data_IF_883515556373
#
_entry.id   IF_883515556373
#
_cell.length_a   1.000
_cell.length_b   1.000
_cell.length_c   1.000
_cell.angle_alpha   90.00
_cell.angle_beta   90.00
_cell.angle_gamma   90.00
#
_symmetry.space_group_name_H-M   'P 1'
#
loop_
_entity.id
_entity.type
_entity.pdbx_description
1 polymer ?
#
# COMPACT_ATOMS: atom_id res chain seq x y z
N UNK A 1 -14.92 -7.53 -8.73
CA UNK A 1 -15.87 -6.44 -8.64
C UNK A 1 -15.27 -5.37 -9.18
N UNK A 2 -15.97 -3.87 -8.88
CA UNK A 2 -15.35 -2.58 -9.37
C UNK A 2 -15.83 -1.92 -8.66
N UNK A 3 -15.00 -0.98 -7.78
CA UNK A 3 -15.02 0.39 -6.51
C UNK A 3 -13.61 0.95 -6.49
N UNK A 4 -14.02 1.64 -5.20
CA UNK A 4 -13.00 1.63 -4.29
C UNK A 4 -12.51 0.88 -2.67
N UNK A 5 -11.13 0.76 -2.84
CA UNK A 5 -10.59 0.74 -1.17
C UNK A 5 -10.19 1.32 -0.45
N UNK A 6 -9.72 0.84 0.33
CA UNK A 6 -9.25 1.49 1.41
C UNK A 6 -7.84 0.50 2.11
N UNK A 7 -6.78 0.57 2.34
CA UNK A 7 -6.29 -0.25 3.24
C UNK A 7 -5.41 0.41 4.20
N UNK A 8 -5.85 -0.04 5.35
CA UNK A 8 -5.08 0.41 6.71
C UNK A 8 -3.75 0.13 6.79
N UNK A 9 -2.46 0.50 7.13
CA UNK A 9 -1.19 -0.15 7.12
C UNK A 9 -0.85 0.58 8.49
N UNK A 10 0.08 0.18 8.96
CA UNK A 10 1.12 -0.09 10.15
C UNK A 10 2.53 0.60 9.50
N UNK A 11 3.16 1.66 9.75
CA UNK A 11 4.98 1.89 9.93
C UNK A 11 4.83 1.93 11.41
N UNK A 12 6.61 0.83 11.28
CA UNK A 12 6.31 0.43 12.39
C UNK A 12 7.61 1.59 13.20
N UNK A 13 7.92 1.80 12.38
CA UNK A 13 9.10 2.86 12.71
C UNK A 13 9.31 4.55 11.50
N UNK A 14 10.26 5.36 11.27
CA UNK A 14 10.52 6.68 10.70
C UNK A 14 11.12 5.90 9.64
N UNK A 15 10.68 6.26 8.32
CA UNK A 15 10.84 5.72 7.13
C UNK A 15 11.41 6.68 6.35
N UNK A 16 12.18 6.84 5.75
CA UNK A 16 12.47 7.51 3.85
C UNK A 16 12.77 6.67 2.65
N UNK A 17 11.54 6.06 2.39
CA UNK A 17 11.83 5.60 0.60
C UNK A 17 12.18 6.02 -0.14
N UNK A 18 12.26 5.80 -1.63
CA UNK A 18 12.27 6.28 -2.71
C UNK A 18 10.92 5.37 -3.29
N UNK A 19 10.13 6.12 -3.38
CA UNK A 19 9.34 5.74 -4.73
C UNK A 19 8.84 6.01 -5.71
N UNK A 20 9.31 5.64 -6.92
CA UNK A 20 9.33 5.55 -8.44
C UNK A 20 9.74 7.38 -8.73
N UNK A 21 8.95 7.91 -9.66
CA UNK A 21 8.78 9.01 -9.76
C UNK A 21 8.53 10.09 -8.41
N UNK A 22 8.24 10.20 -7.84
CA UNK A 22 7.89 10.97 -6.55
C UNK A 22 8.96 11.19 -5.67
N UNK A 23 10.38 10.59 -6.09
CA UNK A 23 11.51 10.29 -5.09
C UNK A 23 11.51 9.75 -3.44
N UNK A 24 12.38 10.75 -3.28
CA UNK A 24 12.18 10.05 -1.51
C UNK A 24 10.99 10.99 -0.71
N UNK A 25 10.60 10.09 -0.14
CA UNK A 25 9.07 10.50 0.87
C UNK A 25 9.34 9.59 2.10
N UNK A 26 9.02 10.87 3.05
CA UNK A 26 9.00 10.34 4.74
C UNK A 26 7.99 9.98 5.07
N UNK A 27 8.10 8.62 6.25
CA UNK A 27 6.81 8.39 6.66
C UNK A 27 7.27 8.34 8.09
N UNK A 28 6.47 8.95 8.99
CA UNK A 28 6.69 8.92 10.50
C UNK A 28 6.07 7.49 10.78
N UNK A 29 6.65 6.64 11.78
CA UNK A 29 5.95 5.43 12.19
C UNK A 29 4.11 5.84 12.91
N UNK A 30 2.91 4.94 12.54
CA UNK A 30 1.94 5.28 12.51
C UNK A 30 1.39 4.46 11.55
N UNK A 31 -0.36 5.12 11.59
CA UNK A 31 -1.32 4.40 10.76
C UNK A 31 -1.27 5.35 9.50
N UNK A 32 -1.73 4.93 8.46
CA UNK A 32 -2.03 5.38 7.14
C UNK A 32 -2.94 4.61 6.44
N UNK A 33 -3.72 5.48 5.84
CA UNK A 33 -4.90 4.99 4.81
C UNK A 33 -4.41 5.36 3.25
N UNK A 34 -4.02 3.92 2.41
CA UNK A 34 -3.90 4.24 1.46
C UNK A 34 -5.27 4.27 0.68
N UNK A 35 -5.70 4.99 0.09
CA UNK A 35 -7.28 5.38 -1.01
C UNK A 35 -7.08 4.41 -2.39
N UNK A 36 -7.55 3.62 -2.73
CA UNK A 36 -7.21 2.85 -3.98
C UNK A 36 -8.92 3.19 -5.03
N UNK A 37 -8.83 2.92 -6.26
CA UNK A 37 -9.80 2.49 -7.44
C UNK A 37 -9.21 1.28 -8.03
N UNK A 38 -10.92 0.47 -8.33
CA UNK A 38 -10.13 -0.65 -9.31
C UNK A 38 -11.42 -0.76 -9.82
N UNK A 39 -11.55 -0.52 -11.43
CA UNK A 39 -12.46 -0.43 -12.57
C UNK A 39 -12.74 -1.89 -12.84
N UNK A 40 -11.64 -2.74 -12.72
CA UNK A 40 -12.05 -4.49 -12.58
C UNK A 40 -11.09 -5.01 -11.96
N UNK A 41 -11.23 -6.43 -11.08
CA UNK A 41 -10.62 -6.90 -10.34
C UNK A 41 -10.27 -6.33 -9.00
N UNK A 42 -11.42 -5.85 -8.53
CA UNK A 42 -10.49 -4.99 -6.89
C UNK A 42 -10.21 -5.93 -6.09
N UNK A 43 -10.78 -6.98 -5.91
CA UNK A 43 -9.97 -8.17 -4.85
C UNK A 43 -8.63 -8.76 -5.33
N UNK A 44 -8.31 -8.48 -6.66
CA UNK A 44 -6.84 -9.23 -7.22
C UNK A 44 -6.32 -7.87 -6.58
N UNK A 45 -6.29 -6.94 -7.12
CA UNK A 45 -5.35 -5.93 -6.25
C UNK A 45 -5.20 -5.40 -4.92
N UNK A 46 -6.62 -5.91 -3.95
CA UNK A 46 -6.44 -5.61 -2.24
C UNK A 46 -5.25 -6.95 -2.45
N UNK A 47 -5.93 -8.35 -2.87
CA UNK A 47 -4.53 -9.25 -2.28
C UNK A 47 -3.30 -9.18 -3.06
N UNK A 48 -2.64 -8.48 -4.01
CA UNK A 48 -1.78 -7.77 -4.34
C UNK A 48 -0.77 -7.20 -3.77
N UNK A 49 -1.57 -6.71 -3.21
CA UNK A 49 -1.31 -5.00 -1.96
C UNK A 49 -1.22 -5.90 -0.25
N UNK A 50 -1.43 -7.13 -0.09
CA UNK A 50 -1.22 -7.67 0.69
C UNK A 50 -0.02 -8.36 0.80
N UNK A 51 0.10 -8.99 -0.40
CA UNK A 51 1.61 -9.86 -0.74
C UNK A 51 2.87 -8.68 -0.17
N UNK A 52 3.63 -9.47 -0.01
CA UNK A 52 4.73 -8.98 0.74
C UNK A 52 5.98 -9.14 -0.52
N UNK A 53 6.37 -10.64 -1.34
CA UNK A 53 7.36 -10.28 -2.54
C UNK A 53 6.47 -11.00 -3.41
N UNK A 54 6.17 -9.10 -4.49
CA UNK A 54 5.77 -9.08 -5.65
C UNK A 54 6.89 -8.07 -6.68
N UNK A 55 6.67 -7.92 -7.57
CA UNK A 55 7.37 -6.42 -8.65
C UNK A 55 6.44 -5.93 -8.05
N UNK A 56 7.20 -4.93 -8.28
CA UNK A 56 6.44 -3.52 -7.78
C UNK A 56 5.91 -2.65 -9.00
N UNK A 57 4.87 -2.31 -8.69
CA UNK A 57 4.34 -1.84 -9.88
C UNK A 57 3.29 -0.40 -9.47
N UNK A 58 3.23 -0.33 -8.15
CA UNK A 58 2.30 0.82 -7.65
C UNK A 58 3.20 1.65 -6.93
N UNK A 59 2.96 2.94 -6.73
CA UNK A 59 3.53 3.69 -5.61
C UNK A 59 3.11 2.58 -3.57
N UNK A 60 2.09 2.61 -4.06
CA UNK A 60 2.02 1.56 -2.54
C UNK A 60 2.47 0.53 -2.43
N UNK A 61 3.23 -0.29 -3.46
CA UNK A 61 3.74 -1.18 -3.44
C UNK A 61 5.19 -1.30 -3.04
N UNK A 62 5.97 -0.38 -2.84
CA UNK A 62 7.50 0.42 -2.41
C UNK A 62 6.92 -0.05 -1.27
N UNK A 63 6.01 0.60 -0.82
CA UNK A 63 5.48 0.85 1.18
C UNK A 63 5.31 -0.67 1.31
N UNK A 64 4.52 -1.38 0.89
CA UNK A 64 4.09 -2.53 1.36
C UNK A 64 5.11 -3.50 1.04
N UNK A 65 5.95 -3.47 -0.01
CA UNK A 65 7.08 -4.59 0.29
C UNK A 65 7.98 -3.97 1.78
N UNK A 66 8.38 -3.15 2.40
CA UNK A 66 9.18 -2.92 3.07
C UNK A 66 8.48 -3.73 4.42
N UNK A 67 9.76 -4.13 5.03
CA UNK A 67 9.76 -4.67 6.61
C UNK A 67 9.17 -4.51 7.37
N UNK A 68 9.48 -3.21 7.41
CA UNK A 68 8.45 -2.02 8.26
C UNK A 68 7.24 -1.60 8.23
N UNK A 69 6.39 -2.00 7.20
CA UNK A 69 5.20 -1.80 7.17
C UNK A 69 4.19 -2.92 7.25
N UNK A 70 3.05 -2.33 7.55
CA UNK A 70 2.07 -3.61 7.54
C UNK A 70 0.99 -3.42 7.16
N UNK A 71 0.33 -3.97 6.00
CA UNK A 71 -1.34 -3.86 5.50
C UNK A 71 -2.56 -4.34 6.84
N UNK A 72 -2.92 -3.76 7.38
CA UNK A 72 -3.45 -4.40 8.96
C UNK A 72 -4.82 -5.11 7.90
N UNK A 73 -5.70 -4.30 7.51
CA UNK A 73 -7.15 -4.19 7.34
C UNK A 73 -7.32 -3.51 5.64
N UNK A 74 -8.52 -4.16 4.98
CA UNK A 74 -8.83 -3.77 3.80
C UNK A 74 -10.29 -3.36 3.77
N UNK A 75 -10.77 -2.48 3.40
CA UNK A 75 -12.10 -1.74 3.30
C UNK A 75 -12.66 -1.89 1.68
N UNK A 76 -13.67 -2.24 1.39
CA UNK A 76 -13.97 -1.94 -0.51
C UNK A 76 -15.37 -1.36 -0.45
N UNK A 77 -15.72 -1.00 -1.42
CA UNK A 77 -17.15 0.06 -1.67
C UNK A 77 -17.41 -0.12 -3.20
#
# INVERSE_FOLDING_TARGET
>A
MRGVYLLLLMVGRDLKIRIGSLGVVEFKRGYYVYVGSGQRYLEKRIQRHKKKIKRVKWHIDYLTTNSDVRVIEAAAY
#
